data_IF_461438775414
#
_entry.id   IF_461438775414
#
_cell.length_a   1.000
_cell.length_b   1.000
_cell.length_c   1.000
_cell.angle_alpha   90.00
_cell.angle_beta   90.00
_cell.angle_gamma   90.00
#
_symmetry.space_group_name_H-M   'P 1'
#
loop_
_entity.id
_entity.type
_entity.pdbx_description
1 polymer ?
#
# COMPACT_ATOMS: atom_id res chain seq x y z
N UNK A 1 -6.44 -3.16 15.24
CA UNK A 1 -5.51 -3.64 15.70
C UNK A 1 -4.24 -2.45 15.16
N UNK A 2 -3.67 -2.75 15.60
CA UNK A 2 -2.42 -1.44 16.28
C UNK A 2 -1.19 -1.80 15.45
N UNK A 3 -0.79 -1.30 14.25
CA UNK A 3 0.48 -0.93 13.94
C UNK A 3 1.35 0.15 14.40
N UNK A 4 2.45 -0.31 14.79
CA UNK A 4 3.14 0.67 15.20
C UNK A 4 3.46 1.52 13.33
N UNK A 5 3.24 3.17 13.78
CA UNK A 5 2.86 4.05 13.31
C UNK A 5 1.84 4.27 12.03
N UNK A 6 1.46 3.29 12.14
CA UNK A 6 0.12 2.70 11.12
C UNK A 6 -0.89 1.90 12.20
N UNK A 7 -2.09 2.65 11.16
CA UNK A 7 -3.49 2.34 12.40
C UNK A 7 -4.46 2.07 11.03
N UNK A 8 -5.25 0.99 11.45
CA UNK A 8 -6.34 0.67 10.04
C UNK A 8 -7.54 0.98 11.29
N UNK A 9 -7.84 1.77 9.95
CA UNK A 9 -9.10 2.61 10.50
C UNK A 9 -10.56 1.78 10.10
N UNK A 10 -10.36 1.48 9.39
CA UNK A 10 -11.55 0.84 8.23
C UNK A 10 -11.36 -0.06 7.09
N UNK A 11 -11.54 -1.25 7.47
CA UNK A 11 -11.50 -1.88 5.81
C UNK A 11 -12.94 -2.09 5.72
N UNK A 12 -13.03 -1.98 4.05
CA UNK A 12 -14.10 -2.20 3.14
C UNK A 12 -14.20 -3.18 2.28
N UNK A 13 -14.47 -4.35 2.66
CA UNK A 13 -14.77 -5.34 2.28
C UNK A 13 -16.09 -5.90 0.58
N UNK A 14 -15.73 -5.80 -0.09
CA UNK A 14 -16.60 -6.68 -1.27
C UNK A 14 -17.23 -8.05 -0.75
N UNK A 15 -16.57 -8.82 0.58
CA UNK A 15 -16.72 -10.32 0.53
C UNK A 15 -18.00 -10.30 1.53
N UNK A 16 -18.59 -9.85 2.00
CA UNK A 16 -19.86 -9.37 2.65
C UNK A 16 -20.93 -9.45 1.59
N UNK A 17 -20.43 -8.67 0.44
CA UNK A 17 -21.44 -9.03 -0.76
C UNK A 17 -21.31 -9.47 -1.59
N UNK A 18 -19.99 -10.82 -1.79
CA UNK A 18 -20.07 -11.63 -2.90
C UNK A 18 -21.02 -12.82 -2.49
N UNK A 19 -20.96 -13.61 -4.08
CA UNK A 19 -21.95 -14.25 -4.20
C UNK A 19 -21.14 -15.72 -3.79
N UNK A 20 -21.96 -16.60 -3.42
CA UNK A 20 -21.40 -18.03 -3.13
C UNK A 20 -20.78 -18.80 -4.06
N UNK A 21 -20.57 -18.19 -5.27
CA UNK A 21 -19.67 -18.83 -6.66
C UNK A 21 -18.64 -18.18 -6.31
N UNK A 22 -18.48 -17.00 -6.07
CA UNK A 22 -16.96 -16.40 -6.00
C UNK A 22 -16.25 -16.68 -4.36
N UNK A 23 -16.40 -17.35 -3.49
CA UNK A 23 -15.87 -17.86 -2.76
C UNK A 23 -14.58 -18.28 -2.58
N UNK A 24 -13.89 -18.57 -3.75
CA UNK A 24 -12.85 -18.51 -3.73
C UNK A 24 -12.05 -17.72 -4.22
N UNK A 25 -12.20 -16.51 -5.09
CA UNK A 25 -11.89 -15.20 -5.55
C UNK A 25 -11.83 -14.24 -4.07
N UNK A 26 -13.19 -14.32 -3.16
CA UNK A 26 -13.09 -13.21 -1.65
C UNK A 26 -11.91 -14.26 -1.00
N UNK A 27 -11.51 -15.55 -1.31
CA UNK A 27 -10.70 -15.87 -0.08
C UNK A 27 -9.19 -15.68 -0.54
N UNK A 28 -9.09 -15.20 -1.82
CA UNK A 28 -7.78 -14.76 -2.50
C UNK A 28 -7.66 -13.75 -1.97
N UNK A 29 -8.50 -12.68 -2.70
CA UNK A 29 -8.65 -11.00 -1.93
C UNK A 29 -8.44 -10.59 -0.64
N UNK A 30 -8.86 -11.17 0.22
CA UNK A 30 -8.59 -11.30 1.70
C UNK A 30 -7.21 -11.81 1.58
N UNK A 31 -6.63 -12.66 1.21
CA UNK A 31 -5.19 -13.03 1.62
C UNK A 31 -4.24 -11.84 0.95
N UNK A 32 -4.95 -11.01 -0.32
CA UNK A 32 -4.04 -9.97 -0.91
C UNK A 32 -4.20 -8.96 -0.38
N UNK A 33 -4.95 -8.16 0.48
CA UNK A 33 -4.98 -7.49 1.25
C UNK A 33 -4.43 -7.66 2.76
N UNK A 34 -4.07 -9.07 3.01
CA UNK A 34 -3.48 -8.77 4.52
C UNK A 34 -2.09 -8.60 3.84
N UNK A 35 -1.51 -9.71 2.61
CA UNK A 35 0.06 -9.25 2.12
C UNK A 35 0.33 -7.82 2.09
N UNK A 36 -0.63 -7.03 1.81
CA UNK A 36 -0.33 -5.42 1.59
C UNK A 36 -0.48 -4.60 2.49
N UNK A 37 -1.55 -5.09 3.65
CA UNK A 37 -1.26 -4.93 5.11
C UNK A 37 0.10 -5.29 6.18
N UNK A 38 0.70 -6.20 6.13
CA UNK A 38 2.19 -6.62 6.41
C UNK A 38 3.28 -5.58 5.14
N UNK A 39 2.65 -5.80 3.92
CA UNK A 39 3.92 -4.66 3.38
C UNK A 39 3.90 -3.12 4.27
N UNK A 40 2.80 -2.97 4.23
CA UNK A 40 2.61 -0.99 4.84
C UNK A 40 3.33 -1.56 5.84
N UNK A 41 2.94 -2.19 7.03
CA UNK A 41 3.34 -2.71 8.52
C UNK A 41 4.93 -2.68 8.43
N UNK A 42 5.47 -3.55 7.77
CA UNK A 42 6.99 -3.40 7.42
C UNK A 42 7.13 -2.34 6.61
N UNK A 43 6.67 -1.45 6.48
CA UNK A 43 7.89 -0.69 5.79
C UNK A 43 8.45 0.69 6.94
N UNK A 44 7.93 0.99 7.57
CA UNK A 44 7.78 1.45 8.19
C UNK A 44 8.87 1.14 10.13
N UNK A 45 9.04 -0.29 10.11
CA UNK A 45 9.42 -1.25 11.15
C UNK A 45 10.43 -1.98 11.25
N UNK A 46 10.61 -2.72 9.64
CA UNK A 46 11.84 -4.09 9.84
C UNK A 46 11.98 -4.23 8.71
N UNK A 47 12.98 -3.62 7.86
CA UNK A 47 13.72 -3.81 6.50
C UNK A 47 13.67 -5.10 6.33
N UNK A 48 14.09 -6.01 7.21
CA UNK A 48 13.71 -7.54 6.53
C UNK A 48 12.23 -8.38 6.22
N UNK A 49 11.71 -7.58 7.40
CA UNK A 49 10.16 -8.15 7.27
C UNK A 49 9.41 -7.64 5.83
N UNK A 50 10.20 -6.41 5.51
CA UNK A 50 9.39 -5.34 3.90
C UNK A 50 10.28 -6.35 3.05
N UNK A 51 11.51 -6.78 2.90
CA UNK A 51 11.76 -7.37 1.87
C UNK A 51 11.08 -8.72 2.04
N UNK A 52 11.22 -9.46 2.95
CA UNK A 52 9.88 -10.82 2.91
C UNK A 52 9.05 -10.51 2.21
N UNK A 53 8.10 -9.46 2.12
CA UNK A 53 6.63 -9.33 1.67
C UNK A 53 6.94 -8.15 0.29
N UNK A 54 7.88 -8.04 -0.02
CA UNK A 54 8.06 -7.46 -1.42
C UNK A 54 8.60 -8.70 -2.13
N UNK A 55 8.04 -8.39 -3.48
CA UNK A 55 8.26 -9.42 -4.62
C UNK A 55 9.52 -8.96 -5.51
N UNK A 56 10.53 -10.16 -5.69
CA UNK A 56 11.67 -9.51 -6.06
C UNK A 56 11.58 -8.33 -7.83
N UNK A 57 11.01 -8.70 -8.36
CA UNK A 57 10.31 -7.70 -9.59
C UNK A 57 9.56 -6.92 -9.32
N UNK A 58 9.36 -6.17 -7.81
CA UNK A 58 8.27 -5.16 -8.05
C UNK A 58 8.81 -3.91 -8.46
N UNK A 59 6.89 -3.46 -9.08
CA UNK A 59 7.32 -1.75 -9.83
C UNK A 59 6.55 -1.04 -8.87
N UNK A 60 7.15 -0.55 -8.39
CA UNK A 60 6.66 0.76 -7.22
C UNK A 60 6.54 2.04 -7.91
N UNK A 61 5.44 2.81 -7.45
CA UNK A 61 5.19 4.54 -8.10
C UNK A 61 5.09 4.85 -6.76
N UNK A 62 5.59 5.66 -5.90
CA UNK A 62 5.36 6.82 -5.29
C UNK A 62 4.14 7.66 -5.78
N UNK A 63 3.41 8.37 -4.75
CA UNK A 63 2.52 9.59 -4.71
C UNK A 63 3.39 10.54 -4.99
N UNK A 64 4.82 10.69 -5.29
CA UNK A 64 5.40 12.13 -6.00
C UNK A 64 6.14 12.39 -7.03
N UNK A 65 5.23 13.87 -7.24
CA UNK A 65 5.74 14.14 -8.83
C UNK A 65 6.91 13.66 -9.65
N UNK A 66 6.86 13.42 -10.80
CA UNK A 66 8.37 13.27 -11.61
C UNK A 66 9.01 12.28 -11.41
N UNK A 67 9.06 11.07 -10.32
CA UNK A 67 9.02 9.91 -9.86
C UNK A 67 8.87 8.96 -11.26
N UNK A 68 10.10 8.27 -11.31
CA UNK A 68 9.99 7.18 -12.49
C UNK A 68 9.77 6.01 -11.28
N UNK A 69 9.09 5.03 -11.76
CA UNK A 69 8.80 3.81 -10.93
C UNK A 69 10.20 3.10 -10.62
N UNK A 70 10.54 2.67 -9.53
CA UNK A 70 11.26 1.29 -8.92
C UNK A 70 10.62 0.21 -9.37
N UNK A 71 12.06 -0.20 -9.81
CA UNK A 71 11.99 -2.17 -10.52
C UNK A 71 12.43 -2.55 -9.74
N UNK A 72 12.54 -3.50 -8.75
CA UNK A 72 13.27 -4.68 -8.42
C UNK A 72 13.10 -4.23 -7.21
N UNK A 73 13.97 -5.55 -5.97
CA UNK A 73 13.70 -5.06 -4.70
C UNK A 73 14.92 -4.51 -4.00
N UNK A 74 15.91 -4.63 -5.28
CA UNK A 74 16.80 -3.40 -4.20
C UNK A 74 16.76 -1.86 -4.65
N UNK A 75 15.62 -1.54 -5.89
CA UNK A 75 15.31 -0.16 -5.77
C UNK A 75 14.30 -0.29 -4.54
N UNK A 76 13.72 -0.50 -4.51
CA UNK A 76 12.31 -0.40 -3.42
C UNK A 76 12.72 -0.59 -2.25
N UNK A 77 14.09 -1.25 -1.40
CA UNK A 77 14.75 -1.28 -0.70
C UNK A 77 15.02 0.45 -0.15
N UNK A 78 16.04 0.67 -1.33
CA UNK A 78 16.60 2.20 -1.50
C UNK A 78 15.77 3.49 -1.56
N UNK A 79 14.64 3.32 -1.80
CA UNK A 79 13.52 4.33 -1.57
C UNK A 79 12.86 3.87 -0.53
N UNK A 80 12.61 3.25 0.55
CA UNK A 80 12.52 2.66 1.35
C UNK A 80 13.42 3.24 2.38
N UNK A 81 14.60 3.43 2.47
CA UNK A 81 15.80 3.78 3.31
C UNK A 81 15.39 5.14 2.77
N UNK A 82 15.91 5.80 2.24
CA UNK A 82 15.90 7.08 2.07
C UNK A 82 14.49 8.21 2.45
N UNK A 83 13.41 7.13 2.51
CA UNK A 83 12.22 8.13 2.90
C UNK A 83 12.26 8.00 4.30
N UNK A 84 12.44 7.08 5.07
CA UNK A 84 12.68 6.78 6.24
C UNK A 84 14.05 7.51 7.02
N UNK A 85 15.13 8.01 6.37
CA UNK A 85 15.87 8.48 6.63
C UNK A 85 15.54 10.35 6.81
N UNK A 86 14.59 10.57 6.10
CA UNK A 86 14.48 11.98 5.67
C UNK A 86 13.20 12.51 6.78
N UNK A 87 12.12 11.30 6.79
CA UNK A 87 11.05 11.77 7.25
C UNK A 87 10.31 10.85 8.37
N UNK A 88 10.01 11.25 9.76
CA UNK A 88 8.77 10.46 10.52
C UNK A 88 7.40 10.51 9.83
N UNK A 89 7.33 9.46 10.18
CA UNK A 89 5.74 9.29 9.31
C UNK A 89 4.91 8.60 9.80
N UNK A 90 3.57 8.52 10.28
CA UNK A 90 2.14 8.04 10.67
C UNK A 90 1.48 8.01 9.77
N UNK A 91 1.22 6.75 9.39
CA UNK A 91 -0.34 6.51 8.38
C UNK A 91 -1.25 5.80 9.02
N UNK A 92 -2.16 5.93 8.35
CA UNK A 92 -3.59 5.68 9.10
C UNK A 92 -4.31 4.91 7.87
N UNK A 93 -5.00 4.26 7.54
CA UNK A 93 -5.31 3.32 6.62
C UNK A 93 -7.24 3.50 6.79
N UNK A 94 -7.95 3.71 5.56
CA UNK A 94 -9.01 4.91 6.22
C UNK A 94 -10.31 3.66 5.25
N UNK A 95 -9.47 2.91 4.22
CA UNK A 95 -10.11 2.11 3.43
C UNK A 95 -9.06 1.09 3.09
N UNK A 96 -9.41 0.05 2.51
CA UNK A 96 -8.72 -1.46 1.98
C UNK A 96 -9.49 -2.36 1.43
N UNK A 97 -9.30 -2.89 0.27
CA UNK A 97 -10.05 -3.83 0.16
C UNK A 97 -9.83 -4.83 -1.15
N UNK A 98 -9.69 -5.54 -1.65
CA UNK A 98 -9.46 -6.50 -2.56
C UNK A 98 -10.21 -7.07 -3.49
N UNK A 99 -10.25 -6.68 -5.23
CA UNK A 99 -10.98 -7.43 -6.06
C UNK A 99 -9.60 -7.84 -7.01
N UNK A 100 -10.18 -9.36 -6.86
CA UNK A 100 -9.38 -10.57 -8.18
C UNK A 100 -7.82 -9.92 -7.58
N UNK A 101 -6.89 -10.05 -7.87
CA UNK A 101 -5.40 -9.48 -7.82
C UNK A 101 -5.13 -8.32 -7.49
N UNK A 102 -6.00 -7.46 -7.71
CA UNK A 102 -5.76 -6.13 -7.34
C UNK A 102 -6.24 -5.35 -5.80
N UNK A 103 -5.49 -4.50 -5.26
CA UNK A 103 -6.18 -3.91 -3.85
C UNK A 103 -5.74 -2.72 -4.13
N UNK A 104 -6.64 -2.28 -3.52
CA UNK A 104 -7.03 -0.73 -3.45
C UNK A 104 -7.23 -0.12 -2.13
N UNK A 105 -6.63 0.68 -1.96
CA UNK A 105 -6.19 1.43 -0.29
C UNK A 105 -6.46 3.27 -0.52
N UNK A 106 -7.43 3.43 0.37
CA UNK A 106 -7.16 5.30 1.13
C UNK A 106 -6.43 5.17 1.93
N UNK A 107 -5.67 5.68 2.47
CA UNK A 107 -5.06 6.14 3.48
C UNK A 107 -4.45 7.46 3.66
N UNK A 108 -4.43 8.10 4.74
CA UNK A 108 -3.98 9.73 5.34
C UNK A 108 -2.53 9.40 6.14
N UNK A 109 -1.90 10.51 5.37
CA UNK A 109 -0.41 10.70 6.33
C UNK A 109 -0.14 11.77 6.76
N UNK A 110 0.19 11.44 8.31
CA UNK A 110 1.16 12.39 8.86
C UNK A 110 2.68 12.24 8.69
N UNK A 111 3.48 12.92 8.17
CA UNK A 111 4.84 13.38 7.85
C UNK A 111 5.54 14.27 9.03
N UNK A 112 6.56 14.37 9.41
CA UNK A 112 7.30 15.86 9.96
C UNK A 112 8.84 14.86 9.38
N UNK A 113 9.38 16.09 8.54
CA UNK A 113 10.79 16.07 8.04
C UNK A 113 11.71 16.26 9.25
N UNK A 114 12.87 15.11 9.18
CA UNK A 114 13.52 15.13 10.44
C UNK A 114 14.46 16.63 10.18
N UNK A 115 14.98 16.79 9.05
CA UNK A 115 15.75 18.22 9.20
C UNK A 115 15.47 19.21 9.49
N UNK A 116 13.82 19.54 9.28
CA UNK A 116 13.31 21.06 9.25
C UNK A 116 12.37 20.65 10.54
N UNK A 117 11.91 19.54 10.77
CA UNK A 117 10.46 19.90 11.74
C UNK A 117 9.34 20.37 10.95
N UNK A 118 9.28 20.26 9.73
CA UNK A 118 7.91 20.56 8.75
C UNK A 118 6.88 19.17 8.59
N UNK A 119 6.09 20.01 9.28
CA UNK A 119 4.86 18.91 9.15
C UNK A 119 3.80 18.49 7.86
N UNK A 120 3.58 17.62 7.34
CA UNK A 120 3.15 17.18 5.91
C UNK A 120 1.92 16.55 6.37
N UNK A 121 0.64 17.09 5.65
CA UNK A 121 -0.27 16.05 5.72
C UNK A 121 -1.15 16.05 4.75
N UNK A 122 -1.24 14.58 4.37
CA UNK A 122 -1.97 14.29 3.05
C UNK A 122 -2.82 12.85 2.97
N UNK A 123 -3.94 12.64 1.88
CA UNK A 123 -4.04 11.52 2.07
C UNK A 123 -3.81 10.99 0.61
N UNK A 124 -3.29 9.54 0.00
CA UNK A 124 -3.12 9.18 -1.05
C UNK A 124 -4.16 7.75 -0.96
N UNK A 125 -3.75 7.17 -2.36
CA UNK A 125 -4.43 6.34 -2.70
C UNK A 125 -3.61 5.63 -3.56
N UNK A 126 -3.31 4.04 -2.97
CA UNK A 126 -2.82 2.82 -3.42
C UNK A 126 -3.79 1.81 -4.49
N UNK A 127 -2.71 1.48 -5.57
CA UNK A 127 -2.86 0.45 -5.95
C UNK A 127 -2.22 -0.22 -6.26
N UNK A 128 -2.81 -1.25 -5.46
CA UNK A 128 -1.35 -2.93 -5.78
C UNK A 128 -1.60 -3.94 -5.90
N UNK A 129 -0.81 -4.58 -6.23
CA UNK A 129 -0.99 -6.64 -6.69
C UNK A 129 -0.28 -7.24 -5.97
N UNK A 130 -0.11 -8.49 -6.02
CA UNK A 130 0.20 -9.48 -5.18
C UNK A 130 0.61 -10.82 -5.92
N UNK A 131 1.47 -11.03 -5.83
CA UNK A 131 2.36 -12.37 -6.72
C UNK A 131 2.64 -12.76 -5.70
N UNK A 132 2.56 -14.28 -6.07
CA UNK A 132 3.58 -15.31 -4.52
C UNK A 132 3.51 -14.66 -2.94
N UNK A 133 2.54 -14.41 -2.56
CA UNK A 133 1.98 -13.54 -1.53
C UNK A 133 3.36 -12.53 -1.01
N UNK A 134 3.62 -11.67 -2.37
CA UNK A 134 4.13 -10.43 -2.09
C UNK A 134 4.18 -9.23 -2.87
N UNK A 135 3.84 -8.12 -2.11
CA UNK A 135 3.60 -7.36 -2.89
C UNK A 135 4.44 -6.80 -4.32
N UNK A 136 3.64 -7.07 -5.50
CA UNK A 136 4.76 -6.99 -6.92
C UNK A 136 4.37 -5.48 -7.51
N UNK A 137 3.46 -5.25 -7.12
CA UNK A 137 2.93 -3.88 -7.60
C UNK A 137 2.63 -2.79 -7.17
N UNK A 138 3.10 -1.59 -6.69
CA UNK A 138 2.25 -0.20 -6.19
C UNK A 138 2.52 0.86 -6.59
N UNK A 139 1.09 1.27 -7.20
CA UNK A 139 1.19 2.50 -7.45
C UNK A 139 0.49 3.73 -6.49
N UNK A 140 1.03 4.44 -6.21
CA UNK A 140 0.53 5.70 -5.42
C UNK A 140 -0.60 6.92 -5.94
N UNK A 141 -1.41 7.13 -5.47
CA UNK A 141 -2.42 8.28 -6.77
C UNK A 141 -2.53 9.23 -5.58
N UNK A 142 -2.74 10.47 -5.69
CA UNK A 142 -3.75 11.69 -4.91
C UNK A 142 -4.73 11.97 -5.53
N UNK A 143 -5.24 11.47 -5.89
CA UNK A 143 -6.57 11.34 -6.31
C UNK A 143 -7.39 10.07 -6.50
N UNK A 144 -8.48 9.90 -6.08
CA UNK A 144 -9.36 8.82 -5.63
C UNK A 144 -9.89 8.22 -7.19
N UNK A 145 -9.90 8.71 -7.89
CA UNK A 145 -10.83 8.15 -9.25
C UNK A 145 -10.04 7.47 -10.20
N UNK A 146 -8.47 8.17 -10.17
CA UNK A 146 -7.69 7.48 -10.82
C UNK A 146 -7.31 6.53 -10.25
N UNK A 147 -7.28 6.39 -8.44
CA UNK A 147 -6.78 4.72 -7.99
C UNK A 147 -7.98 3.57 -8.72
N UNK A 148 -9.20 4.24 -8.10
CA UNK A 148 -10.47 3.03 -8.82
C UNK A 148 -10.45 2.63 -10.02
N UNK A 149 -10.15 3.71 -11.06
CA UNK A 149 -10.03 3.28 -12.55
C UNK A 149 -8.92 2.39 -12.33
N UNK A 150 -7.94 2.03 -11.84
CA UNK A 150 -6.43 1.39 -11.79
C UNK A 150 -6.97 0.09 -11.35
N UNK A 151 -7.98 -0.08 -10.23
CA UNK A 151 -8.52 -1.04 -10.07
C UNK A 151 -9.36 -2.03 -10.67
N UNK A 152 -9.63 -1.31 -11.88
CA UNK A 152 -10.91 -1.29 -12.49
C UNK A 152 -12.14 -1.43 -12.28
N UNK A 153 -12.41 -0.24 -11.28
CA UNK A 153 -13.58 0.46 -10.70
C UNK A 153 -14.12 1.57 -11.17
N UNK A 154 -15.29 2.01 -11.81
CA UNK A 154 -15.68 2.75 -12.93
C UNK A 154 -16.48 3.38 -11.84
N UNK A 155 -17.06 4.70 -11.44
CA UNK A 155 -17.84 5.08 -10.84
C UNK A 155 -18.78 6.08 -12.03
#
# INVERSE_FOLDING_TARGET
MDFRGTKVWRIHSYFDQAEAQDVALEAMSRKNVEVVLRWLLAFGSDRDAFSAVTHPEIEWMPFEEGHTPSRGLDAALRLRDRWLGAWEESITIEEIWGRGDEVFLAASLVGRRKASGAEVEMRFYGHCRVRDDKVSYCYEHLNRDQALKAVGVEE
#
